data_IF_048965878510
#
_entry.id   IF_048965878510
#
_cell.length_a   1.000
_cell.length_b   1.000
_cell.length_c   1.000
_cell.angle_alpha   90.00
_cell.angle_beta   90.00
_cell.angle_gamma   90.00
#
_symmetry.space_group_name_H-M   'P 1'
#
loop_
_entity.id
_entity.type
_entity.pdbx_description
1 polymer ?
#
# COMPACT_ATOMS: atom_id res chain seq x y z
N UNK A 1 -11.14 15.18 6.27
CA UNK A 1 -12.71 15.47 5.76
C UNK A 1 -13.79 14.37 6.62
N UNK A 2 -14.83 14.88 6.80
CA UNK A 2 -16.00 14.30 7.90
C UNK A 2 -16.52 13.10 6.97
N UNK A 3 -16.48 13.31 5.55
CA UNK A 3 -16.62 12.09 5.04
C UNK A 3 -15.31 11.88 4.08
N UNK A 4 -14.48 11.67 4.84
CA UNK A 4 -13.11 10.76 4.00
C UNK A 4 -13.42 9.56 4.13
N UNK A 5 -13.57 8.59 3.44
CA UNK A 5 -13.69 7.67 3.31
C UNK A 5 -12.55 6.67 3.16
N UNK A 6 -11.70 5.78 4.10
CA UNK A 6 -10.48 5.03 4.22
C UNK A 6 -10.74 3.16 4.47
N UNK A 7 -10.37 2.94 2.73
CA UNK A 7 -10.40 1.30 2.54
C UNK A 7 -8.79 0.96 3.23
N UNK A 8 -8.73 0.25 4.44
CA UNK A 8 -8.21 -0.92 4.68
C UNK A 8 -8.35 -2.17 4.61
N UNK A 9 -7.64 -3.41 4.01
CA UNK A 9 -7.72 -4.28 4.31
C UNK A 9 -7.86 -5.27 5.27
N UNK A 10 -9.14 -6.05 5.20
CA UNK A 10 -8.80 -7.21 6.91
C UNK A 10 -7.87 -6.74 7.64
N UNK A 11 -8.22 -6.73 8.68
CA UNK A 11 -9.50 -6.67 9.71
C UNK A 11 -10.39 -5.42 9.55
N UNK A 12 -10.04 -3.98 8.74
CA UNK A 12 -10.20 -2.74 8.87
C UNK A 12 -11.39 -2.60 8.28
N UNK A 13 -11.88 -3.06 6.64
CA UNK A 13 -12.42 -2.63 5.56
C UNK A 13 -12.48 -1.43 5.23
N UNK A 14 -13.80 -0.86 5.33
CA UNK A 14 -14.18 0.04 5.40
C UNK A 14 -14.60 1.20 6.36
N UNK A 15 -13.94 2.64 6.66
CA UNK A 15 -14.20 3.31 7.97
C UNK A 15 -14.36 4.73 6.99
N UNK A 16 -15.47 5.37 8.01
CA UNK A 16 -15.61 6.40 7.20
C UNK A 16 -15.66 7.97 8.46
N UNK A 17 -15.06 8.81 8.04
CA UNK A 17 -14.40 9.89 8.79
C UNK A 17 -12.94 9.74 9.27
N UNK A 18 -12.43 11.12 9.29
CA UNK A 18 -11.11 11.07 10.11
C UNK A 18 -10.98 11.00 11.52
N UNK A 19 -12.20 11.46 12.11
CA UNK A 19 -11.59 10.48 13.30
C UNK A 19 -12.15 9.32 13.59
N UNK A 20 -13.20 8.73 13.14
CA UNK A 20 -12.73 6.79 13.19
C UNK A 20 -11.78 6.61 12.49
N UNK A 21 -11.09 6.95 11.59
CA UNK A 21 -9.57 6.43 11.14
C UNK A 21 -8.80 6.37 12.15
N UNK A 22 -8.53 7.62 12.49
CA UNK A 22 -7.46 7.78 13.53
C UNK A 22 -8.10 6.76 14.77
N UNK A 23 -9.29 7.01 15.24
CA UNK A 23 -9.15 6.02 16.73
C UNK A 23 -9.78 4.56 16.55
N UNK A 24 -9.75 4.03 14.83
CA UNK A 24 -9.79 2.40 14.60
C UNK A 24 -8.24 1.96 14.40
N UNK A 25 -7.95 2.91 13.69
CA UNK A 25 -6.55 2.57 13.11
C UNK A 25 -5.24 2.95 13.39
N UNK A 26 -4.76 4.23 12.88
CA UNK A 26 -4.21 5.57 13.49
C UNK A 26 -3.54 5.14 14.89
N UNK A 27 -4.52 5.39 15.91
CA UNK A 27 -4.34 5.77 17.47
C UNK A 27 -3.41 4.23 17.99
N UNK A 28 -4.30 3.32 17.37
CA UNK A 28 -3.81 1.95 18.18
C UNK A 28 -2.41 1.22 17.36
N UNK A 29 -2.39 1.41 16.31
CA UNK A 29 -0.99 1.06 15.60
C UNK A 29 -0.07 2.48 16.13
N UNK A 30 -0.23 3.21 16.51
CA UNK A 30 1.11 4.41 16.97
C UNK A 30 1.53 3.94 18.68
N UNK A 31 0.62 3.63 19.28
CA UNK A 31 0.33 3.02 20.21
C UNK A 31 0.96 1.73 20.52
N UNK A 32 0.69 0.83 19.48
CA UNK A 32 1.88 -0.03 19.29
C UNK A 32 3.25 0.09 18.71
N UNK A 33 3.45 0.47 18.14
CA UNK A 33 5.20 1.48 17.52
C UNK A 33 5.37 2.34 18.27
N UNK A 34 6.16 2.48 19.30
CA UNK A 34 6.69 3.77 19.54
C UNK A 34 7.64 4.27 18.64
N UNK A 35 7.42 5.82 19.16
CA UNK A 35 8.26 6.57 17.78
C UNK A 35 8.10 6.34 16.50
N UNK A 36 6.57 5.53 16.11
CA UNK A 36 6.64 5.34 15.02
C UNK A 36 6.74 6.29 13.84
N UNK A 37 7.70 6.24 12.77
CA UNK A 37 8.13 6.66 11.71
C UNK A 37 7.54 6.40 10.30
N UNK A 38 7.28 7.34 9.15
CA UNK A 38 6.94 7.21 8.02
C UNK A 38 8.01 7.26 7.32
N UNK A 39 8.89 6.37 6.33
CA UNK A 39 9.61 6.18 5.59
C UNK A 39 9.03 5.79 4.49
N UNK A 40 9.12 7.17 3.72
CA UNK A 40 8.54 6.95 2.25
C UNK A 40 9.50 6.64 1.25
N UNK A 41 9.07 5.64 0.55
CA UNK A 41 10.01 5.05 -0.98
C UNK A 41 10.30 5.49 -1.83
N UNK A 42 8.68 5.65 -2.34
CA UNK A 42 7.89 5.74 -3.36
C UNK A 42 6.48 7.02 -3.64
N UNK A 43 7.14 8.05 -4.08
CA UNK A 43 5.95 9.46 -4.18
C UNK A 43 5.77 9.60 -5.01
N UNK A 44 4.57 9.91 -5.93
CA UNK A 44 3.85 10.51 -6.81
C UNK A 44 2.67 10.81 -7.02
N UNK A 45 2.46 11.89 -7.70
CA UNK A 45 0.45 12.25 -8.20
C UNK A 45 0.67 12.23 -9.40
N UNK A 46 -0.93 11.59 -9.91
CA UNK A 46 -1.33 11.53 -11.58
C UNK A 46 -2.49 11.74 -11.29
N UNK A 47 -3.03 11.78 -12.45
CA UNK A 47 -4.56 11.82 -13.13
C UNK A 47 -5.09 10.56 -13.04
N UNK A 48 -6.14 9.87 -13.04
CA UNK A 48 -6.76 8.34 -12.76
C UNK A 48 -7.05 8.53 -14.57
N UNK A 49 -6.93 7.27 -15.13
CA UNK A 49 -7.29 7.24 -16.20
C UNK A 49 -9.18 6.54 -16.49
N UNK A 50 -9.08 5.76 -15.21
CA UNK A 50 -10.69 4.95 -15.17
C UNK A 50 -11.95 6.10 -15.43
N UNK A 51 -11.52 7.48 -14.92
CA UNK A 51 -12.14 8.31 -15.11
C UNK A 51 -11.93 9.46 -15.81
N UNK A 52 -11.68 9.09 -16.80
CA UNK A 52 -11.30 10.27 -17.63
C UNK A 52 -9.99 11.22 -17.22
N UNK A 53 -9.29 10.85 -16.63
CA UNK A 53 -8.50 12.08 -16.02
C UNK A 53 -8.92 12.70 -15.48
N UNK A 54 -10.48 12.83 -14.66
CA UNK A 54 -10.86 13.93 -13.47
C UNK A 54 -10.42 14.14 -11.89
N UNK A 55 -10.18 12.58 -11.24
CA UNK A 55 -9.47 12.91 -10.34
C UNK A 55 -7.94 12.71 -10.01
N UNK A 56 -7.64 13.69 -9.06
CA UNK A 56 -5.97 13.58 -8.73
C UNK A 56 -6.07 12.78 -7.79
N UNK A 57 -5.16 11.68 -7.91
CA UNK A 57 -4.88 10.47 -6.86
C UNK A 57 -2.90 10.88 -6.59
N UNK A 58 -2.57 10.98 -5.47
CA UNK A 58 -1.32 11.29 -5.14
C UNK A 58 -1.01 9.26 -4.15
N UNK A 59 -0.15 8.66 -4.59
CA UNK A 59 0.58 7.62 -4.14
C UNK A 59 1.86 7.62 -3.17
N UNK A 60 1.16 6.98 -2.05
CA UNK A 60 2.68 6.74 -1.43
C UNK A 60 3.05 5.67 -0.78
N UNK A 61 4.35 5.12 -0.72
CA UNK A 61 4.31 3.59 -0.43
C UNK A 61 5.98 3.88 0.19
N UNK A 62 6.10 2.56 1.13
CA UNK A 62 7.21 2.65 2.21
C UNK A 62 7.03 1.90 3.07
N UNK A 63 7.97 2.67 4.31
CA UNK A 63 7.66 1.33 5.70
C UNK A 63 7.41 2.16 7.10
N UNK A 64 6.40 1.74 7.48
CA UNK A 64 6.13 2.25 8.95
C UNK A 64 6.87 1.69 9.89
N UNK A 65 7.38 2.11 10.88
CA UNK A 65 8.97 1.62 11.31
C UNK A 65 9.03 2.25 12.72
N UNK A 66 8.79 1.27 13.90
CA UNK A 66 9.14 1.80 15.63
C UNK A 66 9.07 0.73 16.32
N UNK A 67 9.21 0.82 17.37
CA UNK A 67 10.02 -0.39 18.43
C UNK A 67 8.65 -0.73 18.35
N UNK A 68 7.81 -2.33 18.38
CA UNK A 68 6.74 -3.19 18.76
C UNK A 68 6.51 -3.33 20.22
N UNK A 69 6.13 -2.08 20.93
CA UNK A 69 6.14 -2.20 22.39
C UNK A 69 4.64 -2.62 22.93
N UNK A 70 3.83 -2.44 22.31
CA UNK A 70 2.37 -2.97 23.05
C UNK A 70 1.81 -3.63 21.73
N UNK A 71 0.79 -4.36 22.14
CA UNK A 71 -0.25 -5.65 21.47
C UNK A 71 -1.03 -4.79 20.33
N UNK A 72 -0.94 -5.33 19.18
CA UNK A 72 -1.87 -4.78 17.98
C UNK A 72 -2.08 -5.95 17.50
N UNK A 73 -3.48 -6.09 16.90
CA UNK A 73 -4.08 -6.86 16.28
C UNK A 73 -3.97 -8.19 17.13
N UNK A 74 -4.11 -8.32 18.66
CA UNK A 74 -3.66 -9.65 19.11
C UNK A 74 -2.28 -10.31 19.39
N UNK A 75 -1.41 -9.62 18.18
CA UNK A 75 0.07 -9.71 18.54
C UNK A 75 0.79 -9.19 19.51
N UNK A 76 1.60 -10.34 20.53
CA UNK A 76 2.01 -9.60 21.38
C UNK A 76 3.61 -8.91 21.31
N UNK A 77 3.65 -7.96 21.49
CA UNK A 77 5.04 -6.72 21.86
C UNK A 77 6.35 -7.39 21.66
N UNK A 78 7.19 -7.34 20.56
CA UNK A 78 8.64 -8.33 21.17
C UNK A 78 10.01 -7.03 21.68
N UNK A 79 9.76 -5.84 22.04
CA UNK A 79 10.40 -5.40 22.16
C UNK A 79 11.09 -4.73 21.29
N UNK A 80 11.56 -4.82 19.99
CA UNK A 80 12.28 -4.78 18.83
C UNK A 80 11.70 -3.65 18.16
N UNK A 81 12.93 -3.24 17.02
CA UNK A 81 12.22 -2.49 15.62
C UNK A 81 11.56 -3.59 14.66
N UNK A 82 10.58 -2.69 14.49
CA UNK A 82 9.25 -3.45 13.35
C UNK A 82 9.08 -2.89 12.46
N UNK A 83 8.74 -3.40 10.93
CA UNK A 83 8.60 -2.25 10.01
C UNK A 83 7.13 -2.96 9.74
N UNK A 84 5.97 -2.21 9.13
CA UNK A 84 4.98 -2.51 8.24
C UNK A 84 5.13 -1.72 6.89
N UNK A 85 5.18 -2.77 5.83
CA UNK A 85 5.37 -2.29 5.12
C UNK A 85 3.67 -1.49 4.20
N UNK A 86 3.80 -0.34 3.50
CA UNK A 86 2.59 -0.18 2.98
C UNK A 86 2.28 0.43 1.60
N UNK A 87 1.63 0.47 1.37
CA UNK A 87 1.29 1.07 -0.21
C UNK A 87 -0.37 2.26 -0.05
N UNK A 88 -0.41 3.53 -0.23
CA UNK A 88 -1.23 4.10 0.14
C UNK A 88 -1.69 5.25 -1.34
N UNK A 89 -2.99 5.02 -1.45
CA UNK A 89 -3.59 6.06 -2.70
C UNK A 89 -4.71 6.81 -2.16
N UNK A 90 -4.58 8.14 -2.37
CA UNK A 90 -5.14 9.44 -2.12
C UNK A 90 -6.36 9.83 -2.93
N UNK A 91 -7.11 10.10 -2.94
CA UNK A 91 -8.10 10.73 -3.72
C UNK A 91 -7.59 12.35 -3.24
N UNK A 92 -7.54 13.55 -3.91
CA UNK A 92 -7.89 14.67 -3.65
C UNK A 92 -8.75 15.33 -4.54
N UNK A 93 -9.50 16.41 -3.70
CA UNK A 93 -10.02 17.03 -4.26
C UNK A 93 -10.05 18.58 -3.41
N UNK A 94 -10.55 19.44 -3.64
CA UNK A 94 -10.27 20.79 -2.89
C UNK A 94 -8.78 20.66 -2.22
N UNK A 95 -7.72 20.10 -2.47
CA UNK A 95 -6.96 20.30 -1.70
C UNK A 95 -6.78 19.00 -0.73
N UNK A 96 -8.50 18.14 -0.43
CA UNK A 96 -8.21 17.56 1.11
C UNK A 96 -8.03 16.19 0.13
N UNK A 97 -8.12 15.22 0.94
CA UNK A 97 -7.93 13.67 0.72
C UNK A 97 -10.01 13.28 1.38
N UNK A 98 -10.38 13.02 0.38
CA UNK A 98 -11.33 12.27 0.51
C UNK A 98 -11.86 10.85 0.08
N UNK A 99 -10.87 10.24 -0.38
CA UNK A 99 -10.55 8.69 -0.46
C UNK A 99 -9.08 8.27 -0.35
N UNK A 100 -8.70 6.90 0.79
CA UNK A 100 -7.82 6.61 0.91
C UNK A 100 -8.14 4.94 1.03
N UNK A 101 -6.92 4.44 -0.35
CA UNK A 101 -7.00 2.79 -0.07
C UNK A 101 -5.51 2.78 0.02
N UNK A 102 -5.80 2.08 1.24
CA UNK A 102 -4.44 2.03 1.62
C UNK A 102 -4.22 -0.20 2.11
N UNK A 103 -3.17 -0.61 1.36
CA UNK A 103 -2.52 -1.89 1.50
C UNK A 103 -1.45 -1.77 2.35
N UNK A 104 -1.67 -2.99 3.64
CA UNK A 104 -0.23 -2.73 4.24
C UNK A 104 -0.08 -5.16 4.37
N UNK A 105 1.17 -4.84 4.65
CA UNK A 105 1.78 -6.29 4.80
C UNK A 105 1.74 -6.43 6.24
N UNK A 106 0.26 -6.96 6.93
CA UNK A 106 -0.08 -7.53 8.26
C UNK A 106 0.72 -9.10 8.81
N UNK A 107 0.58 -9.91 7.54
CA UNK A 107 1.62 -11.53 7.53
C UNK A 107 3.11 -10.76 7.69
N UNK A 108 3.56 -10.06 7.02
CA UNK A 108 5.36 -10.27 6.98
C UNK A 108 5.37 -9.38 8.77
N UNK A 109 4.32 -8.63 9.12
CA UNK A 109 4.49 -7.76 10.15
C UNK A 109 4.54 -8.97 11.46
N UNK A 110 3.48 -9.97 11.21
CA UNK A 110 3.57 -11.40 12.47
C UNK A 110 4.30 -12.05 12.16
N UNK A 111 5.48 -12.32 10.86
CA UNK A 111 6.40 -12.80 11.03
C UNK A 111 8.02 -12.11 11.91
N UNK A 112 7.69 -11.19 12.05
CA UNK A 112 8.24 -10.21 12.73
C UNK A 112 7.89 -10.21 14.27
N UNK A 113 6.92 -10.50 14.26
CA UNK A 113 5.86 -10.68 15.85
C UNK A 113 6.26 -12.14 16.07
N UNK A 114 7.12 -13.04 15.55
CA UNK A 114 6.80 -14.36 16.19
C UNK A 114 5.71 -15.57 15.89
N UNK A 115 4.77 -14.81 14.92
CA UNK A 115 3.91 -15.77 14.22
C UNK A 115 3.98 -15.44 12.93
N UNK A 116 4.30 -17.12 12.57
CA UNK A 116 4.50 -17.37 11.43
C UNK A 116 2.81 -17.48 10.93
N UNK A 117 2.38 -17.47 9.57
CA UNK A 117 0.78 -17.50 9.21
C UNK A 117 0.89 -18.21 8.01
N UNK A 118 2.34 -18.25 7.63
CA UNK A 118 2.61 -19.17 6.20
C UNK A 118 2.98 -20.65 6.28
N UNK A 119 2.75 -21.35 5.22
CA UNK A 119 3.83 -22.50 4.85
C UNK A 119 5.47 -22.58 5.20
N UNK A 120 6.22 -23.28 5.46
CA UNK A 120 7.82 -23.09 5.34
C UNK A 120 8.08 -22.38 4.04
N UNK A 121 8.75 -21.28 4.37
CA UNK A 121 9.12 -20.39 2.71
C UNK A 121 10.22 -20.95 1.72
N UNK A 122 10.23 -21.20 0.88
CA UNK A 122 10.72 -22.07 -0.19
C UNK A 122 11.74 -20.51 -0.65
N UNK A 123 11.30 -19.42 -0.70
CA UNK A 123 12.66 -18.51 -0.48
C UNK A 123 13.09 -17.41 0.25
N UNK A 124 13.89 -16.84 0.14
CA UNK A 124 14.21 -16.41 1.28
C UNK A 124 12.74 -14.92 1.60
N UNK A 125 12.69 -14.54 2.75
CA UNK A 125 12.39 -13.42 3.38
C UNK A 125 13.02 -12.04 3.06
N UNK A 126 13.26 -11.43 2.36
CA UNK A 126 13.48 -9.68 2.08
C UNK A 126 12.87 -8.72 2.52
N UNK A 127 13.44 -8.15 3.53
CA UNK A 127 12.90 -6.66 3.31
C UNK A 127 13.29 -6.30 2.17
N UNK A 128 12.09 -5.90 1.05
CA UNK A 128 13.12 -5.10 -0.15
C UNK A 128 13.11 -3.24 0.08
N UNK A 129 14.21 -3.08 0.18
CA UNK A 129 14.71 -1.65 -0.15
C UNK A 129 13.73 -0.79 -0.88
N UNK A 130 13.40 0.60 -0.60
CA UNK A 130 13.28 1.41 -1.58
C UNK A 130 14.27 1.61 -2.43
N UNK A 131 14.11 2.09 -3.44
CA UNK A 131 15.33 2.52 -4.44
C UNK A 131 16.11 3.79 -3.41
N UNK A 132 17.33 3.13 -3.56
CA UNK A 132 18.62 4.08 -3.06
C UNK A 132 19.05 5.19 -3.13
N UNK A 133 18.71 5.32 -4.57
CA UNK A 133 18.93 6.84 -5.48
C UNK A 133 17.57 7.94 -4.75
N UNK A 134 16.74 7.34 -3.81
CA UNK A 134 15.93 8.36 -3.85
C UNK A 134 14.72 8.99 -4.87
N UNK A 135 15.39 8.19 -6.01
CA UNK A 135 14.34 8.09 -7.69
C UNK A 135 13.14 7.89 -7.77
N UNK A 136 12.51 7.29 -6.38
CA UNK A 136 10.96 7.03 -6.28
C UNK A 136 10.41 8.58 -5.91
N UNK A 137 11.05 9.22 -5.05
CA UNK A 137 10.10 10.59 -4.78
C UNK A 137 10.20 11.84 -5.94
N UNK A 138 8.92 11.65 -6.39
CA UNK A 138 8.21 12.57 -7.79
C UNK A 138 7.78 13.34 -7.35
N UNK A 139 8.35 14.99 -7.02
CA UNK A 139 7.92 15.67 -6.39
C UNK A 139 7.79 17.03 -7.18
N UNK A 140 7.90 17.29 -8.43
CA UNK A 140 7.96 18.06 -9.47
C UNK A 140 7.61 17.45 -10.43
N UNK A 141 6.92 18.13 -11.46
CA UNK A 141 6.33 17.86 -12.98
C UNK A 141 6.57 17.39 -13.73
N UNK A 142 6.58 16.06 -14.03
CA UNK A 142 7.07 15.15 -15.27
C UNK A 142 6.61 15.92 -16.61
N UNK A 143 7.03 15.22 -17.57
CA UNK A 143 6.86 14.90 -18.78
C UNK A 143 5.55 14.35 -19.07
N UNK A 144 4.82 14.75 -19.40
CA UNK A 144 3.30 14.70 -19.75
C UNK A 144 3.60 12.69 -20.87
N UNK A 145 4.29 13.27 -21.83
CA UNK A 145 4.48 12.21 -23.32
C UNK A 145 4.93 11.28 -22.09
N UNK A 146 6.03 11.25 -21.54
CA UNK A 146 6.97 10.07 -20.56
C UNK A 146 5.80 9.03 -19.77
N UNK A 147 4.59 9.74 -19.68
CA UNK A 147 3.72 9.27 -18.65
C UNK A 147 2.61 8.36 -19.44
N UNK A 148 2.00 8.91 -20.85
CA UNK A 148 1.13 8.39 -21.49
C UNK A 148 2.28 7.48 -22.36
N UNK A 149 3.08 7.56 -22.98
CA UNK A 149 3.77 5.95 -23.14
C UNK A 149 4.04 5.22 -22.37
N UNK A 150 4.47 5.08 -21.00
CA UNK A 150 4.35 4.09 -19.89
C UNK A 150 2.74 3.66 -19.63
N UNK A 151 1.92 4.70 -20.07
CA UNK A 151 0.58 4.00 -19.78
C UNK A 151 -0.04 3.15 -20.52
N UNK A 152 0.39 3.73 -21.74
CA UNK A 152 0.25 2.77 -23.46
C UNK A 152 1.07 1.00 -23.35
N UNK A 153 1.91 1.39 -22.35
CA UNK A 153 2.96 -0.02 -22.47
C UNK A 153 2.16 -0.98 -21.50
N UNK A 154 1.47 -0.44 -20.16
CA UNK A 154 0.81 -1.30 -19.23
C UNK A 154 -0.78 -1.55 -20.05
N UNK A 155 -1.44 -0.29 -20.37
CA UNK A 155 -2.32 -1.04 -21.09
C UNK A 155 -2.09 -2.35 -22.37
N UNK A 156 -1.20 -2.24 -22.99
CA UNK A 156 -1.16 -3.29 -24.19
C UNK A 156 -0.78 -4.63 -23.28
N UNK A 157 0.09 -4.64 -22.30
CA UNK A 157 0.15 -6.03 -21.42
C UNK A 157 -0.79 -6.05 -20.41
N UNK A 158 -1.87 -5.71 -20.30
CA UNK A 158 -3.10 -6.12 -19.49
C UNK A 158 -4.09 -6.52 -20.57
N UNK A 159 -4.39 -6.38 -21.52
CA UNK A 159 -4.80 -6.67 -22.83
C UNK A 159 -4.06 -7.83 -23.13
N UNK A 160 -3.15 -8.31 -23.12
CA UNK A 160 -2.20 -9.67 -24.03
C UNK A 160 -2.47 -10.42 -22.62
N UNK A 161 -2.11 -10.04 -21.45
CA UNK A 161 -2.51 -10.93 -20.19
C UNK A 161 -4.17 -11.17 -20.07
N UNK A 162 -5.09 -10.40 -20.49
CA UNK A 162 -6.44 -11.32 -20.47
C UNK A 162 -6.51 -12.03 -21.29
N UNK A 163 -5.81 -11.91 -22.75
CA UNK A 163 -5.99 -13.22 -23.77
C UNK A 163 -5.56 -14.54 -23.06
N UNK A 164 -4.46 -14.51 -22.53
CA UNK A 164 -3.84 -15.89 -21.60
C UNK A 164 -5.45 -16.14 -20.38
N UNK A 165 -5.77 -15.46 -19.84
CA UNK A 165 -6.98 -15.58 -18.85
C UNK A 165 -8.24 -16.09 -19.57
N UNK A 166 -8.60 -15.81 -20.58
CA UNK A 166 -9.68 -16.26 -21.23
C UNK A 166 -9.36 -17.07 -22.52
N UNK A 167 -8.74 -17.93 -22.53
CA UNK A 167 -8.38 -19.01 -23.11
C UNK A 167 -8.56 -20.60 -22.27
N UNK A 168 -9.79 -21.04 -23.22
CA UNK A 168 -9.77 -22.17 -21.53
C UNK A 168 -8.35 -23.31 -21.63
N UNK A 169 -8.01 -24.18 -20.51
CA UNK A 169 -7.05 -24.41 -20.98
C UNK A 169 -7.37 -25.68 -21.41
N UNK A 170 -6.13 -25.89 -22.40
CA UNK A 170 -6.15 -27.01 -23.04
C UNK A 170 -5.90 -27.84 -22.32
N UNK A 171 -6.60 -28.85 -22.15
CA UNK A 171 -6.05 -30.41 -21.24
C UNK A 171 -5.22 -30.80 -22.22
N UNK A 172 -4.00 -31.00 -21.27
CA UNK A 172 -2.92 -31.98 -21.92
C UNK A 172 -3.59 -33.59 -21.98
N UNK A 173 -3.91 -34.22 -22.76
CA UNK A 173 -4.55 -35.24 -23.05
C UNK A 173 -3.27 -36.12 -23.05
N UNK A 174 -2.40 -36.72 -21.87
CA UNK A 174 -1.32 -38.00 -22.28
C UNK A 174 -2.00 -39.14 -23.01
#
# INVERSE_FOLDING_TARGET
>A
HINHIWRGYYPFNEIQGAQEIAEIFWIPLRNAMDHMQRRVDIFFAGHNEIDDFNSTWVVSMGHLMGLFDNAWLGLQPTGKMAFLRYCEFNKIEDGKIVETAMYFDVPHFMVQANYNPFPKATAAHLVQPGPMPHNGLLFDQQNPNEGKKTLDLINSMISLSLIHISEPTRQWSI
#
